data_IF_089157150026
#
_entry.id   IF_089157150026
#
_cell.length_a   1.000
_cell.length_b   1.000
_cell.length_c   1.000
_cell.angle_alpha   90.00
_cell.angle_beta   90.00
_cell.angle_gamma   90.00
#
_symmetry.space_group_name_H-M   'P 1'
#
loop_
_entity.id
_entity.type
_entity.pdbx_description
1 polymer ?
#
# COMPACT_ATOMS: atom_id res chain seq x y z
N UNK A 1 -12.06 -15.25 -8.26
CA UNK A 1 -13.66 -15.10 -7.63
C UNK A 1 -13.74 -13.76 -7.05
N UNK A 2 -14.97 -13.07 -7.67
CA UNK A 2 -15.69 -11.90 -7.17
C UNK A 2 -16.02 -12.45 -5.74
N UNK A 3 -15.96 -11.31 -4.60
CA UNK A 3 -16.69 -11.23 -3.86
C UNK A 3 -17.31 -9.90 -3.44
N UNK A 4 -18.56 -9.73 -3.09
CA UNK A 4 -18.99 -8.49 -3.33
C UNK A 4 -20.05 -8.57 -1.61
N UNK A 5 -19.83 -7.29 -1.16
CA UNK A 5 -20.79 -7.37 0.38
C UNK A 5 -20.78 -5.80 0.72
N UNK A 6 -22.71 -5.74 1.45
CA UNK A 6 -23.19 -4.33 1.46
C UNK A 6 -23.64 -4.36 2.85
N UNK A 7 -23.46 -2.85 2.89
CA UNK A 7 -23.75 -2.77 4.51
C UNK A 7 -23.30 -2.44 5.73
N UNK A 8 -22.94 -3.61 6.66
CA UNK A 8 -22.26 -3.68 7.62
C UNK A 8 -21.18 -5.12 7.45
N UNK A 9 -20.22 -5.65 6.71
CA UNK A 9 -19.49 -7.06 6.68
C UNK A 9 -18.16 -6.86 7.24
N UNK A 10 -18.12 -8.25 7.60
CA UNK A 10 -16.83 -8.64 7.73
C UNK A 10 -16.03 -9.94 7.37
N UNK A 11 -15.39 -10.08 6.62
CA UNK A 11 -14.36 -11.24 5.64
C UNK A 11 -12.72 -11.30 6.06
N UNK A 12 -12.92 -12.87 5.76
CA UNK A 12 -11.34 -12.99 6.28
C UNK A 12 -11.08 -13.81 5.11
N UNK A 13 -10.25 -13.35 4.07
CA UNK A 13 -9.63 -14.26 3.18
C UNK A 13 -8.24 -15.10 2.90
N UNK A 14 -8.13 -16.07 2.88
CA UNK A 14 -7.08 -16.72 3.01
C UNK A 14 -6.74 -17.21 1.47
N UNK A 15 -5.55 -17.34 0.62
CA UNK A 15 -5.78 -18.20 -0.42
C UNK A 15 -4.14 -18.29 -0.49
N UNK A 16 -3.49 -19.87 -1.20
CA UNK A 16 -2.71 -19.82 -1.24
C UNK A 16 -2.40 -20.94 -2.55
N UNK A 17 -0.66 -20.43 -3.47
CA UNK A 17 -0.78 -21.05 -4.81
C UNK A 17 -0.75 -19.82 -5.80
N UNK A 18 -1.61 -20.14 -6.89
CA UNK A 18 -2.29 -19.38 -7.69
C UNK A 18 -3.51 -18.79 -7.28
N UNK A 19 -4.10 -17.61 -7.17
CA UNK A 19 -5.22 -17.08 -6.69
C UNK A 19 -5.11 -15.41 -7.60
N UNK A 20 -6.44 -15.73 -7.69
CA UNK A 20 -7.41 -13.94 -8.22
C UNK A 20 -8.51 -13.69 -7.73
N UNK A 21 -7.96 -12.33 -6.93
CA UNK A 21 -9.61 -12.37 -6.58
C UNK A 21 -9.86 -10.64 -7.11
N UNK A 22 -11.21 -10.10 -6.90
CA UNK A 22 -11.58 -9.07 -7.20
C UNK A 22 -13.00 -9.19 -5.44
N UNK A 23 -12.90 -7.70 -4.88
CA UNK A 23 -13.83 -7.62 -4.04
C UNK A 23 -13.71 -6.35 -4.05
N UNK A 24 -15.35 -6.13 -3.76
CA UNK A 24 -16.32 -5.56 -3.99
C UNK A 24 -16.79 -4.74 -2.63
N UNK A 25 -17.24 -3.80 -1.86
CA UNK A 25 -17.33 -3.39 -0.38
C UNK A 25 -18.32 -2.29 -0.42
N UNK A 26 -19.78 -2.39 -0.52
CA UNK A 26 -20.08 -0.88 -0.42
C UNK A 26 -20.46 -0.85 1.30
N UNK A 27 -20.39 0.52 2.52
CA UNK A 27 -20.91 0.62 3.79
C UNK A 27 -20.24 0.75 4.58
N UNK A 28 -19.92 -0.40 5.63
CA UNK A 28 -19.01 -0.09 6.77
C UNK A 28 -18.19 -2.16 6.86
N UNK A 29 -16.87 -1.71 5.98
CA UNK A 29 -16.37 -3.18 5.89
C UNK A 29 -15.18 -3.52 7.01
N UNK A 30 -14.88 -4.05 7.42
CA UNK A 30 -14.02 -5.21 7.90
C UNK A 30 -13.18 -6.27 6.60
N UNK A 31 -12.00 -6.29 6.61
CA UNK A 31 -11.50 -7.05 5.69
C UNK A 31 -9.69 -7.68 5.94
N UNK A 32 -9.91 -8.84 6.29
CA UNK A 32 -8.62 -9.17 6.42
C UNK A 32 -8.03 -10.24 5.28
N UNK A 33 -6.87 -9.93 4.69
CA UNK A 33 -6.70 -10.66 3.37
C UNK A 33 -4.85 -11.09 3.50
N UNK A 34 -4.53 -12.40 3.54
CA UNK A 34 -4.05 -13.19 3.21
C UNK A 34 -3.39 -14.16 2.07
N UNK A 35 -2.40 -14.24 1.19
CA UNK A 35 -1.98 -14.59 0.61
C UNK A 35 -0.45 -14.61 0.55
N UNK A 36 -0.76 -16.59 0.13
CA UNK A 36 0.72 -17.13 -0.30
C UNK A 36 1.12 -17.21 -2.18
N UNK A 37 2.27 -17.07 -2.42
CA UNK A 37 2.29 -17.46 -3.76
C UNK A 37 2.36 -16.62 -5.04
N UNK A 38 1.86 -16.96 -5.99
CA UNK A 38 1.42 -16.05 -7.01
C UNK A 38 -0.31 -14.81 -6.73
N UNK A 39 -0.02 -14.46 -6.51
CA UNK A 39 -1.59 -13.53 -6.12
C UNK A 39 -1.94 -12.55 -6.94
N UNK A 40 -2.93 -12.37 -7.69
CA UNK A 40 -3.67 -10.65 -8.38
C UNK A 40 -4.62 -10.30 -7.24
N UNK A 41 -4.86 -9.62 -6.83
CA UNK A 41 -6.06 -8.75 -6.22
C UNK A 41 -6.59 -7.16 -6.92
N UNK A 42 -7.65 -7.44 -6.89
CA UNK A 42 -8.65 -5.78 -6.98
C UNK A 42 -9.47 -5.59 -6.01
N UNK A 43 -9.28 -4.54 -5.71
CA UNK A 43 -10.53 -4.22 -4.43
C UNK A 43 -10.60 -2.94 -4.61
N UNK A 44 -12.13 -2.61 -4.10
CA UNK A 44 -12.48 -1.56 -4.65
C UNK A 44 -13.91 -1.08 -3.29
N UNK A 45 -13.59 -0.24 -2.87
CA UNK A 45 -14.19 0.00 -1.48
C UNK A 45 -14.62 1.55 -1.06
N UNK A 46 -16.35 1.41 -0.95
CA UNK A 46 -16.81 2.75 -0.67
C UNK A 46 -17.09 2.55 0.92
N UNK A 47 -16.96 3.83 1.46
CA UNK A 47 -17.48 4.39 2.42
C UNK A 47 -16.51 3.93 4.14
N UNK A 48 -17.28 3.30 5.17
CA UNK A 48 -15.88 3.21 5.92
C UNK A 48 -14.97 1.72 5.94
N UNK A 49 -13.81 1.86 5.46
CA UNK A 49 -13.31 0.34 5.17
C UNK A 49 -12.26 0.07 6.42
N UNK A 50 -11.58 -1.02 6.67
CA UNK A 50 -10.38 -1.00 7.31
C UNK A 50 -10.06 -2.46 6.65
N UNK A 51 -8.81 -2.15 6.11
CA UNK A 51 -8.46 -3.21 5.38
C UNK A 51 -6.91 -3.77 5.81
N UNK A 52 -6.36 -4.80 6.11
CA UNK A 52 -5.87 -5.66 6.46
C UNK A 52 -4.60 -6.65 5.60
N UNK A 53 -3.91 -6.36 4.53
CA UNK A 53 -3.63 -7.26 3.45
C UNK A 53 -1.81 -7.59 3.85
N UNK A 54 -1.96 -9.03 3.89
CA UNK A 54 -0.42 -9.89 3.93
C UNK A 54 -0.26 -10.65 2.11
N UNK A 55 0.37 -10.50 2.01
CA UNK A 55 1.19 -11.07 0.60
C UNK A 55 2.49 -11.53 0.62
N UNK A 56 3.18 -12.93 0.54
CA UNK A 56 3.78 -13.41 0.49
C UNK A 56 4.14 -14.08 -1.26
N UNK A 57 5.33 -13.75 -1.17
CA UNK A 57 5.55 -13.91 -3.23
C UNK A 57 6.02 -13.09 -4.62
N UNK A 58 4.77 -13.37 -5.06
CA UNK A 58 4.34 -12.28 -6.62
C UNK A 58 3.36 -12.18 -6.32
N UNK A 59 3.16 -10.61 -5.94
CA UNK A 59 1.69 -9.93 -5.68
C UNK A 59 1.58 -8.92 -6.76
N UNK A 60 0.33 -8.63 -7.02
CA UNK A 60 -0.31 -7.47 -7.50
C UNK A 60 -1.18 -7.00 -7.16
N UNK A 61 -1.73 -5.82 -6.50
CA UNK A 61 -2.66 -5.69 -5.52
C UNK A 61 -3.19 -4.72 -6.34
N UNK A 62 -4.14 -3.95 -6.91
CA UNK A 62 -4.65 -2.73 -6.90
C UNK A 62 -5.75 -2.43 -6.33
N UNK A 63 -5.84 -1.43 -5.42
CA UNK A 63 -6.81 -0.81 -4.26
C UNK A 63 -7.47 0.45 -4.88
N UNK A 64 -8.67 0.42 -4.68
CA UNK A 64 -9.33 1.96 -4.88
C UNK A 64 -10.29 1.76 -3.46
N UNK A 65 -10.27 2.94 -3.19
CA UNK A 65 -10.90 3.28 -2.00
C UNK A 65 -11.88 4.85 -1.45
N UNK A 66 -13.08 4.91 -1.44
CA UNK A 66 -13.44 6.28 -1.14
C UNK A 66 -13.61 6.58 0.40
N UNK A 67 -14.33 7.92 0.82
CA UNK A 67 -14.64 7.86 2.29
C UNK A 67 -13.25 7.79 3.45
N UNK A 68 -14.00 6.98 3.66
CA UNK A 68 -12.58 6.77 5.36
C UNK A 68 -11.75 5.04 5.20
N UNK A 69 -10.95 5.34 5.12
CA UNK A 69 -10.27 3.98 4.89
C UNK A 69 -8.73 4.20 5.65
N UNK A 70 -8.67 2.90 6.01
CA UNK A 70 -7.43 2.40 7.37
C UNK A 70 -6.61 0.87 6.51
N UNK A 71 -5.31 1.22 5.91
CA UNK A 71 -5.29 0.07 5.38
C UNK A 71 -3.41 -0.57 5.45
N UNK A 72 -3.21 -0.99 6.73
CA UNK A 72 -2.37 -1.70 6.73
C UNK A 72 -2.03 -2.80 5.57
N UNK A 73 -1.21 -2.64 4.56
CA UNK A 73 -0.15 -3.66 3.99
C UNK A 73 1.06 -3.78 4.05
N UNK A 74 0.72 -5.03 4.21
CA UNK A 74 2.38 -5.77 4.38
C UNK A 74 2.63 -6.86 3.07
N UNK A 75 4.29 -6.74 2.07
CA UNK A 75 4.05 -7.23 1.32
C UNK A 75 5.65 -7.82 1.03
N UNK A 76 5.88 -9.27 1.00
CA UNK A 76 7.10 -9.93 0.89
C UNK A 76 7.33 -10.26 -0.59
N UNK A 77 8.34 -10.07 -0.93
CA UNK A 77 8.83 -10.86 -2.12
C UNK A 77 8.95 -9.78 -3.20
N UNK A 78 8.11 -9.87 -4.36
CA UNK A 78 7.92 -9.29 -5.92
C UNK A 78 6.46 -8.66 -5.33
N UNK A 79 6.07 -7.53 -5.16
CA UNK A 79 5.10 -6.73 -5.11
C UNK A 79 4.90 -5.78 -6.62
N UNK A 80 3.39 -5.60 -6.64
CA UNK A 80 3.44 -4.42 -7.43
C UNK A 80 1.63 -3.69 -7.11
N UNK A 81 1.84 -2.26 -6.59
CA UNK A 81 0.41 -1.88 -5.35
C UNK A 81 0.32 -0.70 -5.94
N UNK A 82 -0.51 -0.33 -7.04
CA UNK A 82 -1.26 0.65 -7.19
C UNK A 82 -2.34 1.26 -6.34
N UNK A 83 -2.51 2.15 -5.58
CA UNK A 83 -3.52 2.47 -5.00
C UNK A 83 -3.88 3.82 -5.23
N UNK A 84 -5.36 3.59 -5.44
CA UNK A 84 -6.16 5.12 -5.39
C UNK A 84 -6.96 5.32 -4.14
N UNK A 85 -7.14 6.76 -3.33
CA UNK A 85 -7.71 6.77 -2.02
C UNK A 85 -8.56 8.42 -2.55
N UNK A 86 -9.72 8.39 -1.95
CA UNK A 86 -10.42 10.08 -2.02
C UNK A 86 -10.82 9.79 -0.19
N UNK A 87 -10.84 11.02 0.12
CA UNK A 87 -11.91 11.33 1.58
C UNK A 87 -10.42 11.37 2.82
N UNK A 88 -10.53 10.62 4.02
CA UNK A 88 -9.68 10.32 5.04
C UNK A 88 -8.86 8.77 4.88
N UNK A 89 -7.75 9.16 4.36
CA UNK A 89 -7.00 7.59 4.21
C UNK A 89 -6.12 7.54 5.40
N UNK A 90 -5.80 6.32 5.44
CA UNK A 90 -4.45 5.65 7.01
C UNK A 90 -4.20 4.86 6.33
N UNK A 91 -2.90 4.92 5.84
CA UNK A 91 -1.81 3.73 5.06
C UNK A 91 -0.74 3.64 5.40
N UNK A 92 -0.65 2.91 6.94
CA UNK A 92 0.78 1.73 6.59
C UNK A 92 0.79 1.13 5.91
N UNK A 93 1.96 1.13 4.68
CA UNK A 93 2.95 0.21 3.94
C UNK A 93 4.21 -0.46 4.29
N UNK A 94 4.18 -1.48 4.73
CA UNK A 94 5.96 -2.37 4.87
C UNK A 94 5.66 -3.30 3.32
N UNK A 95 6.87 -3.77 3.01
CA UNK A 95 7.56 -4.06 1.86
C UNK A 95 8.70 -4.64 2.00
N UNK A 96 9.56 -5.79 1.63
CA UNK A 96 10.43 -6.36 1.98
C UNK A 96 10.61 -7.15 0.32
N UNK A 97 11.84 -6.49 0.04
CA UNK A 97 12.04 -7.31 -1.37
C UNK A 97 12.47 -6.45 -2.93
N UNK A 98 11.36 -6.85 -3.52
CA UNK A 98 11.22 -6.11 -4.94
C UNK A 98 9.95 -5.01 -5.06
N UNK A 99 9.85 -4.14 -4.28
CA UNK A 99 8.40 -3.06 -4.58
C UNK A 99 8.58 -2.59 -5.42
N UNK A 100 7.29 -2.07 -6.27
CA UNK A 100 6.68 -0.89 -7.12
C UNK A 100 5.72 -0.20 -6.23
N UNK A 101 5.42 0.55 -5.69
CA UNK A 101 3.85 1.47 -5.62
C UNK A 101 4.01 2.28 -6.13
N UNK A 102 2.58 2.73 -6.45
CA UNK A 102 2.22 4.16 -6.84
C UNK A 102 0.89 4.67 -6.17
N UNK A 103 0.87 5.73 -5.44
CA UNK A 103 -0.14 6.14 -4.75
C UNK A 103 -0.63 7.42 -5.27
N UNK A 104 -2.13 6.97 -5.38
CA UNK A 104 -2.44 8.46 -5.57
C UNK A 104 -3.71 9.33 -4.23
N UNK A 105 -3.87 10.03 -4.36
CA UNK A 105 -4.40 10.58 -3.17
C UNK A 105 -5.36 11.46 -2.76
N UNK A 106 -6.27 11.74 -2.54
CA UNK A 106 -7.26 13.10 -2.37
C UNK A 106 -7.86 12.88 -1.36
N UNK A 107 -7.63 14.23 -0.56
CA UNK A 107 -8.33 14.89 0.75
C UNK A 107 -7.38 14.90 1.70
N UNK A 108 -7.63 13.81 2.85
CA UNK A 108 -6.70 14.09 4.62
C UNK A 108 -6.14 12.45 3.98
N UNK A 109 -4.65 12.00 3.80
CA UNK A 109 -4.07 11.23 3.88
C UNK A 109 -2.68 11.19 5.08
N UNK A 110 -2.84 9.69 5.30
CA UNK A 110 -1.85 10.01 6.27
C UNK A 110 -1.04 8.91 6.05
N UNK A 111 0.69 8.80 5.37
CA UNK A 111 1.12 7.65 4.93
C UNK A 111 2.07 7.15 5.62
N UNK A 112 2.79 5.90 5.81
CA UNK A 112 3.81 5.48 6.63
C UNK A 112 4.20 4.23 5.83
N UNK A 113 5.87 4.46 5.06
CA UNK A 113 5.63 3.79 4.24
C UNK A 113 7.65 2.92 4.66
N UNK A 114 7.47 2.21 4.65
CA UNK A 114 9.02 0.99 5.08
C UNK A 114 9.19 0.49 4.02
N UNK A 115 10.44 -0.21 3.68
CA UNK A 115 10.85 -0.92 2.54
C UNK A 115 12.19 -0.98 2.93
N UNK A 116 12.12 -2.13 2.67
CA UNK A 116 13.34 -3.06 2.51
C UNK A 116 13.66 -3.86 1.38
N UNK A 117 15.22 -3.49 0.64
CA UNK A 117 15.68 -3.80 -0.82
C UNK A 117 15.46 -3.25 -1.96
N UNK A 118 14.86 -3.57 -2.94
CA UNK A 118 14.48 -2.76 -4.17
C UNK A 118 12.76 -2.15 -4.74
N UNK A 119 12.99 -0.50 -3.83
CA UNK A 119 11.24 -0.15 -3.91
C UNK A 119 11.61 1.05 -5.61
N UNK A 120 10.38 1.01 -5.90
CA UNK A 120 10.11 2.14 -6.61
C UNK A 120 8.91 2.85 -6.19
N UNK A 121 8.58 4.10 -6.21
CA UNK A 121 7.92 4.61 -5.59
C UNK A 121 7.26 6.13 -6.10
N UNK A 122 6.11 6.25 -6.38
CA UNK A 122 5.64 7.46 -6.73
C UNK A 122 4.24 7.94 -5.81
N UNK A 123 4.35 8.81 -5.34
CA UNK A 123 3.24 9.12 -4.39
C UNK A 123 3.07 10.68 -5.39
N UNK A 124 1.35 10.83 -5.63
CA UNK A 124 0.60 11.88 -5.94
C UNK A 124 -0.41 11.88 -4.59
N UNK A 125 -0.56 13.62 -4.28
CA UNK A 125 -1.74 13.68 -2.82
C UNK A 125 -2.07 15.30 -3.60
N UNK A 126 -3.23 15.23 -3.27
CA UNK A 126 -4.10 16.41 -3.11
C UNK A 126 -4.45 16.98 -1.27
N UNK A 127 -5.02 18.38 -1.17
CA UNK A 127 -5.15 18.35 -0.18
C UNK A 127 -4.21 18.21 1.17
N UNK A 128 -4.43 18.08 1.96
CA UNK A 128 -3.95 17.49 3.57
C UNK A 128 -2.95 16.11 3.67
N UNK A 129 -1.50 16.25 3.55
CA UNK A 129 -1.08 15.35 3.63
C UNK A 129 0.28 15.50 4.90
N UNK A 130 0.07 14.11 5.19
CA UNK A 130 1.18 13.43 5.77
C UNK A 130 1.72 12.55 5.82
N UNK A 131 3.31 12.15 5.55
CA UNK A 131 3.85 11.13 5.17
C UNK A 131 5.32 10.77 5.73
N UNK A 132 5.67 9.80 5.99
CA UNK A 132 6.50 9.40 6.78
C UNK A 132 7.34 8.12 5.81
N UNK A 133 8.38 8.51 5.40
CA UNK A 133 9.10 7.21 4.53
C UNK A 133 10.36 6.86 5.05
N UNK A 134 11.09 5.44 5.22
CA UNK A 134 12.09 5.32 5.31
C UNK A 134 12.23 3.99 4.59
N UNK A 135 13.15 3.74 4.02
CA UNK A 135 14.21 2.82 2.80
C UNK A 135 15.27 2.10 2.97
N UNK A 136 15.44 0.99 3.41
CA UNK A 136 16.86 0.46 3.38
C UNK A 136 17.06 -0.55 2.27
N UNK A 137 18.35 0.15 1.76
CA UNK A 137 19.23 -0.42 0.29
C UNK A 137 18.90 1.16 -0.55
N UNK A 138 18.22 0.17 -2.01
CA UNK A 138 18.06 0.82 -3.26
C UNK A 138 16.33 1.34 -3.54
N UNK A 139 16.23 2.66 -3.21
CA UNK A 139 14.99 2.94 -3.73
C UNK A 139 14.88 4.27 -4.54
N UNK A 140 14.25 4.32 -5.37
CA UNK A 140 13.91 5.64 -6.42
C UNK A 140 12.40 6.29 -5.92
N UNK A 141 12.45 7.40 -5.70
CA UNK A 141 10.98 7.92 -5.18
C UNK A 141 10.97 9.55 -6.24
N UNK A 142 9.49 9.31 -6.17
CA UNK A 142 9.19 10.49 -7.00
C UNK A 142 7.32 10.92 -6.14
N UNK A 143 7.41 12.36 -5.39
CA UNK A 143 6.29 12.85 -4.49
C UNK A 143 6.36 13.93 -5.40
N UNK A 144 5.15 13.82 -5.56
CA UNK A 144 4.23 15.50 -5.90
C UNK A 144 3.01 15.47 -4.67
N UNK A 145 2.68 16.76 -4.79
CA UNK A 145 2.07 17.38 -3.21
C UNK A 145 1.07 18.66 -3.67
N UNK A 146 0.17 18.97 -3.93
CA UNK A 146 -0.57 19.72 -3.89
C UNK A 146 -1.16 20.11 -2.88
N UNK A 147 -1.22 21.39 -1.44
CA UNK A 147 -1.90 21.73 -0.56
C UNK A 147 -1.05 22.00 0.30
N UNK A 148 -1.50 21.23 1.65
CA UNK A 148 -0.87 21.10 2.93
C UNK A 148 -0.07 20.20 3.20
N UNK A 149 1.20 19.61 3.33
CA UNK A 149 1.71 18.91 2.99
C UNK A 149 3.22 18.60 4.05
N UNK A 150 3.16 17.63 4.74
CA UNK A 150 4.06 17.38 5.75
C UNK A 150 5.17 16.36 5.46
N UNK A 151 6.15 15.73 5.13
CA UNK A 151 7.09 14.78 4.81
C UNK A 151 8.10 14.76 5.18
N UNK A 152 8.56 13.18 5.83
CA UNK A 152 10.00 13.01 6.31
C UNK A 152 10.46 11.63 5.60
N UNK A 153 11.27 11.30 4.78
CA UNK A 153 12.08 10.29 3.92
C UNK A 153 13.46 10.41 4.49
N UNK A 154 13.37 9.17 4.63
CA UNK A 154 15.45 8.28 5.21
C UNK A 154 15.26 7.29 4.52
N UNK A 155 16.42 7.35 3.52
CA UNK A 155 17.03 6.14 2.88
C UNK A 155 18.54 5.85 3.87
N UNK A 156 18.52 4.85 4.05
CA UNK A 156 20.12 4.28 4.52
C UNK A 156 20.55 3.48 3.59
N UNK A 157 21.89 3.91 2.40
CA UNK A 157 22.30 3.53 2.38
C UNK A 157 23.62 2.39 2.91
N UNK A 158 23.10 1.16 3.30
CA UNK A 158 23.91 0.48 4.03
C UNK A 158 25.21 0.02 2.69
N UNK A 159 26.22 1.14 2.90
CA UNK A 159 27.76 0.59 2.51
C UNK A 159 28.49 -0.22 3.10
N UNK A 160 28.84 -1.42 2.84
CA UNK A 160 29.95 -1.79 4.35
C UNK A 160 31.17 -1.29 4.19
N UNK A 161 32.72 -1.37 5.09
CA UNK A 161 33.03 -0.68 5.42
C UNK A 161 34.46 -0.55 5.13
N UNK A 162 33.98 -0.15 3.48
CA UNK A 162 35.21 0.46 3.14
C UNK A 162 34.73 1.04 1.35
N UNK A 163 34.56 2.21 1.34
CA UNK A 163 35.20 3.03 0.32
C UNK A 163 34.87 4.54 0.28
N UNK A 164 36.22 5.41 0.88
CA UNK A 164 36.28 6.88 0.42
C UNK A 164 36.55 7.10 -0.74
N UNK A 165 35.71 7.74 -1.71
CA UNK A 165 36.12 8.91 -2.86
C UNK A 165 35.52 9.95 -2.81
N UNK A 166 36.36 11.21 -2.86
CA UNK A 166 36.41 12.48 -3.17
C UNK A 166 35.45 13.28 -3.12
#
# INVERSE_FOLDING_TARGET
MPIDSEGISTMSIDSEGISTMSIDSEGISTMSIDSEGISTMSIDSEGISTMSIDSEGISTMSIDSEDISTMPIDGEGISAMPIDSEGINTMPIDSEGISTMSIDSEGISTMSIDSEGVSTMSIDSEGVSTMSIDSESISTMSIDSEGMSTSSASQIYKWGPNRSFF
#
